data_IF_967112763284
#
_entry.id   IF_967112763284
#
_cell.length_a   1.000
_cell.length_b   1.000
_cell.length_c   1.000
_cell.angle_alpha   90.00
_cell.angle_beta   90.00
_cell.angle_gamma   90.00
#
_symmetry.space_group_name_H-M   'P 1'
#
loop_
_entity.id
_entity.type
_entity.pdbx_description
1 polymer ?
#
# COMPACT_ATOMS: atom_id res chain seq x y z
N UNK A 1 -3.47 -25.70 9.75
CA UNK A 1 -4.54 -24.77 9.53
C UNK A 1 -6.29 -24.86 8.83
N UNK A 2 -6.94 -24.63 9.17
CA UNK A 2 -8.30 -24.59 8.78
C UNK A 2 -8.23 -23.20 7.64
N UNK A 3 -8.93 -23.43 5.96
CA UNK A 3 -8.40 -22.18 5.60
C UNK A 3 -9.55 -21.01 6.34
N UNK A 4 -10.37 -21.29 6.43
CA UNK A 4 -11.20 -19.83 7.19
C UNK A 4 -10.57 -18.94 8.35
N UNK A 5 -9.75 -20.18 9.30
CA UNK A 5 -8.87 -19.58 10.10
C UNK A 5 -7.94 -18.54 9.67
N UNK A 6 -7.03 -19.41 8.55
CA UNK A 6 -6.49 -18.40 7.80
C UNK A 6 -6.31 -17.18 7.16
N UNK A 7 -8.09 -16.89 6.56
CA UNK A 7 -8.29 -16.05 5.64
C UNK A 7 -9.10 -14.55 7.24
N UNK A 8 -8.87 -15.66 8.47
CA UNK A 8 -10.21 -14.09 9.18
C UNK A 8 -8.76 -13.82 9.88
N UNK A 9 -7.25 -14.43 10.05
CA UNK A 9 -6.02 -13.70 10.43
C UNK A 9 -5.55 -12.97 9.25
N UNK A 10 -5.12 -13.55 8.13
CA UNK A 10 -4.75 -12.72 7.52
C UNK A 10 -5.90 -11.18 7.09
N UNK A 11 -6.69 -11.53 7.57
CA UNK A 11 -8.12 -10.22 7.46
C UNK A 11 -7.85 -9.38 8.93
N UNK A 12 -7.73 -9.74 10.06
CA UNK A 12 -7.31 -8.94 11.23
C UNK A 12 -6.16 -8.06 10.58
N UNK A 13 -5.04 -8.92 10.32
CA UNK A 13 -3.52 -8.33 9.91
C UNK A 13 -3.63 -7.08 9.82
N UNK A 14 -4.68 -7.28 7.83
CA UNK A 14 -4.77 -6.68 7.02
C UNK A 14 -5.50 -5.08 7.80
N UNK A 15 -6.40 -5.55 8.42
CA UNK A 15 -7.28 -4.39 9.06
C UNK A 15 -6.62 -3.64 10.46
N UNK A 16 -5.86 -4.14 10.88
CA UNK A 16 -4.60 -3.22 11.72
C UNK A 16 -3.88 -2.62 10.90
N UNK A 17 -3.80 -2.70 9.73
CA UNK A 17 -2.62 -2.23 9.05
C UNK A 17 -3.69 -1.32 8.33
N UNK A 18 -5.02 -1.30 7.77
CA UNK A 18 -5.74 -0.21 7.63
C UNK A 18 -5.73 0.84 8.67
N UNK A 19 -5.94 0.21 9.57
CA UNK A 19 -6.42 1.58 10.76
C UNK A 19 -5.27 2.75 11.04
N UNK A 20 -4.22 1.72 10.87
CA UNK A 20 -2.82 2.69 11.51
C UNK A 20 -1.89 3.46 10.05
N UNK A 21 -2.20 2.59 8.90
CA UNK A 21 -1.50 3.24 7.58
C UNK A 21 -1.99 3.80 6.53
N UNK A 22 -3.43 3.04 5.96
CA UNK A 22 -4.16 3.47 5.22
C UNK A 22 -5.53 4.81 5.13
N UNK A 23 -6.02 4.55 6.53
CA UNK A 23 -7.17 5.96 7.24
C UNK A 23 -6.05 7.24 7.44
N UNK A 24 -4.93 6.74 8.27
CA UNK A 24 -4.54 8.37 8.37
C UNK A 24 -3.26 8.88 6.96
N UNK A 25 -3.14 7.80 6.17
CA UNK A 25 -2.62 8.37 4.67
C UNK A 25 -3.63 8.96 3.99
N UNK A 26 -4.96 8.77 3.97
CA UNK A 26 -5.90 9.33 3.31
C UNK A 26 -6.45 11.07 3.87
N UNK A 27 -6.45 11.06 4.85
CA UNK A 27 -6.17 12.09 5.89
C UNK A 27 -5.17 13.15 5.23
N UNK A 28 -4.09 12.47 5.68
CA UNK A 28 -3.36 13.39 5.65
C UNK A 28 -2.94 13.89 3.94
N UNK A 29 -3.29 13.19 2.78
CA UNK A 29 -3.50 13.91 1.90
C UNK A 29 -4.95 14.89 1.66
N UNK A 30 -5.87 14.44 2.24
CA UNK A 30 -7.15 15.79 2.52
C UNK A 30 -6.54 16.99 2.74
N UNK A 31 -5.37 17.21 3.80
CA UNK A 31 -4.50 18.20 4.65
C UNK A 31 -3.50 18.79 3.63
N UNK A 32 -3.06 18.04 2.81
CA UNK A 32 -1.92 18.70 2.12
C UNK A 32 -1.87 18.89 0.32
N UNK A 33 -3.43 18.14 0.12
CA UNK A 33 -3.65 18.61 -1.19
C UNK A 33 -3.89 19.47 -2.19
N UNK A 34 -4.39 20.52 -1.46
CA UNK A 34 -4.55 22.04 -1.56
C UNK A 34 -3.68 22.85 -1.54
N UNK A 35 -2.24 22.46 -0.46
CA UNK A 35 -1.13 23.29 -0.25
C UNK A 35 0.39 22.90 -1.30
N UNK A 36 0.40 21.46 -1.20
CA UNK A 36 1.50 21.21 -1.84
C UNK A 36 0.95 20.83 -3.61
N UNK A 37 -0.07 20.24 -3.81
CA UNK A 37 -0.37 20.75 -5.24
C UNK A 37 -0.04 19.12 -5.38
N UNK A 38 -1.27 18.10 -6.42
CA UNK A 38 -1.89 17.40 -6.95
C UNK A 38 -0.47 16.31 -7.28
N UNK A 39 0.11 16.81 -8.57
CA UNK A 39 1.53 16.56 -9.20
C UNK A 39 2.59 15.87 -8.18
N UNK A 40 3.06 17.04 -7.29
CA UNK A 40 4.35 16.46 -6.35
C UNK A 40 3.87 15.57 -5.36
N UNK A 41 2.29 15.74 -4.80
CA UNK A 41 2.27 14.15 -3.91
C UNK A 41 2.34 12.96 -4.68
N UNK A 42 2.06 12.94 -5.65
CA UNK A 42 1.81 11.97 -6.36
C UNK A 42 3.41 11.53 -7.06
N UNK A 43 3.95 12.11 -7.17
CA UNK A 43 5.70 11.97 -7.06
C UNK A 43 6.49 11.74 -5.84
N UNK A 44 5.92 12.42 -4.85
CA UNK A 44 6.72 12.40 -3.22
C UNK A 44 6.06 10.86 -2.90
N UNK A 45 4.95 10.31 -3.27
CA UNK A 45 4.58 8.84 -3.02
C UNK A 45 4.85 7.84 -4.10
N UNK A 46 5.11 8.36 -5.36
CA UNK A 46 5.51 6.85 -5.75
C UNK A 46 7.08 6.70 -5.13
N UNK A 47 7.87 7.85 -5.05
CA UNK A 47 9.38 7.87 -4.91
C UNK A 47 9.67 7.36 -3.51
N UNK A 48 8.64 7.99 -2.40
CA UNK A 48 8.83 7.10 -0.71
C UNK A 48 8.76 4.95 -1.33
N UNK A 49 7.36 5.25 -1.94
CA UNK A 49 7.21 3.73 -2.37
C UNK A 49 7.83 2.65 -2.62
N UNK A 50 8.89 3.38 -3.93
CA UNK A 50 9.91 2.85 -4.32
C UNK A 50 11.06 2.24 -4.01
N UNK A 51 11.63 3.35 -2.94
CA UNK A 51 12.75 3.71 -1.93
C UNK A 51 12.25 2.52 -0.70
N UNK A 52 11.20 2.92 -0.39
CA UNK A 52 10.71 1.40 0.59
C UNK A 52 10.95 0.18 0.39
N UNK A 53 9.93 -0.18 -0.89
CA UNK A 53 9.63 -1.38 -1.78
C UNK A 53 11.35 -2.22 -1.66
N UNK A 54 12.13 -1.16 -2.35
CA UNK A 54 13.66 -1.68 -2.38
C UNK A 54 14.41 -2.28 -1.38
N UNK A 55 13.93 -1.29 -0.15
CA UNK A 55 14.97 -1.97 0.89
C UNK A 55 14.20 -3.02 1.08
N UNK A 56 13.21 -3.00 1.06
CA UNK A 56 11.74 -4.62 1.51
C UNK A 56 12.41 -5.70 0.84
N UNK A 57 12.60 -5.69 -0.34
CA UNK A 57 13.04 -6.69 -1.50
C UNK A 57 14.22 -7.41 -1.01
N UNK A 58 15.20 -5.75 -1.20
CA UNK A 58 17.09 -6.54 -0.98
C UNK A 58 17.05 -7.27 0.71
N UNK A 59 16.53 -6.75 1.51
CA UNK A 59 16.55 -7.81 2.67
C UNK A 59 15.54 -8.79 3.02
N UNK A 60 14.68 -8.99 2.09
CA UNK A 60 13.56 -9.87 2.61
C UNK A 60 13.70 -10.99 2.87
N UNK A 61 14.81 -11.98 3.45
CA UNK A 61 15.25 -13.11 3.77
C UNK A 61 15.52 -12.53 5.05
N UNK A 62 16.08 -11.85 5.42
CA UNK A 62 16.26 -11.39 6.76
C UNK A 62 15.39 -11.13 7.46
N UNK A 63 14.25 -10.37 7.23
CA UNK A 63 13.04 -9.97 7.47
C UNK A 63 11.87 -10.61 7.72
N UNK A 64 11.56 -11.47 6.67
CA UNK A 64 10.98 -12.87 7.35
C UNK A 64 11.23 -13.64 7.91
N UNK A 65 12.46 -14.21 7.77
CA UNK A 65 13.04 -15.30 8.60
C UNK A 65 13.50 -16.25 7.85
N UNK A 66 14.19 -17.28 8.45
CA UNK A 66 14.47 -18.61 8.17
C UNK A 66 13.39 -19.59 8.92
N UNK A 67 12.96 -20.61 7.85
CA UNK A 67 12.19 -21.93 7.99
C UNK A 67 13.08 -22.81 8.90
N UNK A 68 14.00 -22.75 8.55
CA UNK A 68 15.31 -23.80 9.06
C UNK A 68 15.83 -23.91 10.46
N UNK A 69 15.59 -22.14 10.93
CA UNK A 69 15.89 -21.79 12.45
C UNK A 69 14.65 -21.83 12.99
N UNK A 70 13.26 -22.63 12.57
CA UNK A 70 12.39 -22.35 13.83
C UNK A 70 12.13 -24.09 14.31
N UNK A 71 11.78 -23.64 15.78
CA UNK A 71 11.49 -24.82 16.40
C UNK A 71 10.77 -25.73 16.47
N UNK A 72 10.67 -27.40 15.77
CA UNK A 72 10.07 -28.20 15.20
C UNK A 72 8.37 -28.17 15.77
N UNK A 73 8.11 -27.41 16.66
CA UNK A 73 6.75 -27.53 17.66
C UNK A 73 6.00 -26.33 17.66
N UNK A 74 6.70 -25.20 16.70
CA UNK A 74 5.72 -24.21 17.17
C UNK A 74 5.08 -23.86 15.99
N UNK A 75 4.03 -22.81 16.35
CA UNK A 75 2.90 -22.50 15.51
C UNK A 75 3.39 -21.85 14.43
N UNK A 76 4.34 -21.42 14.03
CA UNK A 76 4.83 -20.42 12.89
C UNK A 76 5.79 -20.91 11.96
N UNK A 77 5.82 -20.34 10.81
CA UNK A 77 6.43 -20.97 10.19
C UNK A 77 7.92 -20.31 9.60
N UNK A 78 8.01 -18.84 10.37
CA UNK A 78 9.58 -18.51 10.18
C UNK A 78 9.70 -17.99 11.25
N UNK A 79 10.55 -18.23 11.65
CA UNK A 79 11.41 -18.19 12.44
C UNK A 79 12.92 -16.74 12.88
N UNK A 80 12.91 -16.03 13.62
CA UNK A 80 13.96 -15.25 13.58
C UNK A 80 14.44 -13.85 13.23
N UNK A 81 12.84 -13.74 12.32
CA UNK A 81 13.46 -12.18 11.43
C UNK A 81 13.09 -11.25 12.25
N UNK A 82 13.18 -10.37 11.93
CA UNK A 82 13.09 -8.39 12.11
C UNK A 82 11.71 -8.34 11.20
N UNK A 83 10.21 -9.08 11.99
CA UNK A 83 8.72 -8.66 11.45
C UNK A 83 8.19 -7.21 11.69
N UNK A 84 9.18 -6.75 12.99
CA UNK A 84 9.15 -5.39 13.03
C UNK A 84 9.50 -4.46 11.78
N UNK A 85 10.52 -4.18 11.72
CA UNK A 85 11.26 -3.39 10.72
C UNK A 85 9.94 -4.03 9.07
N UNK A 86 9.57 -5.05 8.94
CA UNK A 86 8.83 -5.55 7.83
C UNK A 86 7.76 -4.87 8.18
N UNK A 87 7.23 -4.83 8.86
CA UNK A 87 5.67 -4.34 9.46
C UNK A 87 5.60 -2.92 9.16
N UNK A 88 6.20 -2.02 9.93
CA UNK A 88 7.10 -0.86 9.67
C UNK A 88 7.19 -0.07 7.99
N UNK A 89 7.82 -1.33 7.24
CA UNK A 89 8.82 -0.32 6.11
C UNK A 89 7.04 -0.60 5.25
N UNK A 90 6.68 -1.97 5.20
CA UNK A 90 4.91 -2.12 4.52
C UNK A 90 4.07 -1.08 4.96
N UNK A 91 3.91 -0.89 5.94
CA UNK A 91 2.78 -0.14 6.93
C UNK A 91 3.28 1.40 6.12
N UNK A 92 4.50 1.97 6.06
CA UNK A 92 4.90 3.31 5.68
C UNK A 92 4.39 3.23 4.22
N UNK A 93 4.91 2.23 3.21
CA UNK A 93 4.60 2.29 1.76
C UNK A 93 3.07 1.94 1.72
N UNK A 94 2.12 1.39 2.21
CA UNK A 94 0.80 1.61 2.66
C UNK A 94 0.53 3.18 2.51
N UNK A 95 0.87 3.38 3.84
CA UNK A 95 0.68 4.81 4.00
C UNK A 95 0.79 5.87 2.86
N UNK A 96 2.31 5.50 2.13
CA UNK A 96 2.77 6.18 1.14
C UNK A 96 2.01 6.36 -0.34
N UNK A 97 1.39 4.86 -0.23
CA UNK A 97 0.34 4.65 -1.34
C UNK A 97 -1.05 5.67 -1.59
N UNK A 98 -1.56 5.71 -0.23
CA UNK A 98 -2.93 6.35 0.11
C UNK A 98 -2.67 7.39 0.48
N UNK A 99 -1.84 7.78 0.87
CA UNK A 99 -1.34 9.91 0.62
C UNK A 99 -0.88 10.53 -0.49
N UNK A 100 -0.31 9.38 -1.68
CA UNK A 100 -0.05 10.09 -2.91
C UNK A 100 -1.11 9.29 -4.07
N UNK A 101 -0.44 8.24 -5.09
CA UNK A 101 -0.82 7.79 -6.15
C UNK A 101 -2.27 7.31 -5.72
N UNK A 102 -2.84 6.58 -4.71
CA UNK A 102 -4.10 6.24 -4.92
C UNK A 102 -5.14 7.30 -4.73
N UNK A 103 -5.33 8.28 -3.85
CA UNK A 103 -6.18 9.36 -4.16
C UNK A 103 -5.75 10.55 -5.45
N UNK A 104 -4.40 10.57 -5.49
CA UNK A 104 -4.32 12.16 -6.55
C UNK A 104 -4.70 11.43 -8.04
N UNK A 105 -4.54 9.86 -8.29
CA UNK A 105 -5.13 9.59 -9.39
C UNK A 105 -6.62 9.13 -9.80
N UNK A 106 -7.00 9.10 -8.59
CA UNK A 106 -8.80 9.44 -8.66
C UNK A 106 -9.14 10.87 -9.38
N UNK A 107 -8.51 11.93 -8.33
CA UNK A 107 -8.70 13.55 -8.27
C UNK A 107 -8.67 14.12 -9.23
N UNK A 108 -7.05 13.78 -10.08
CA UNK A 108 -6.58 14.31 -11.26
C UNK A 108 -7.96 14.28 -12.52
N UNK A 109 -7.95 12.74 -13.10
CA UNK A 109 -9.01 13.07 -14.49
C UNK A 109 -10.57 13.65 -13.69
N UNK A 110 -10.63 14.03 -12.30
CA UNK A 110 -11.96 14.87 -12.29
C UNK A 110 -11.48 15.80 -12.19
N UNK A 111 -10.79 16.53 -12.21
CA UNK A 111 -10.34 18.11 -12.36
C UNK A 111 -9.88 18.34 -13.66
N UNK A 112 -9.10 17.41 -14.40
CA UNK A 112 -8.58 17.54 -15.96
C UNK A 112 -9.51 18.20 -16.78
N UNK A 113 -10.36 16.77 -16.97
CA UNK A 113 -11.67 16.45 -17.85
C UNK A 113 -12.67 17.61 -17.62
N UNK A 114 -12.87 18.76 -18.90
CA UNK A 114 -14.18 19.39 -18.91
C UNK A 114 -15.53 18.63 -19.09
N UNK A 115 -16.43 19.12 -18.42
CA UNK A 115 -17.61 18.68 -17.98
C UNK A 115 -18.56 17.63 -18.83
N UNK A 116 -18.26 18.12 -19.94
CA UNK A 116 -18.90 17.02 -21.12
C UNK A 116 -18.28 16.30 -21.50
N UNK A 117 -17.04 16.00 -21.13
CA UNK A 117 -16.13 14.61 -21.39
C UNK A 117 -15.72 14.26 -20.42
N UNK A 118 -15.78 14.48 -19.00
CA UNK A 118 -15.60 13.89 -17.83
C UNK A 118 -15.99 12.56 -17.63
N UNK A 119 -17.13 12.20 -17.45
CA UNK A 119 -17.74 10.58 -17.51
C UNK A 119 -17.05 9.82 -18.62
N UNK A 120 -16.99 9.94 -19.90
CA UNK A 120 -16.23 8.89 -20.58
C UNK A 120 -14.43 9.15 -20.28
N UNK A 121 -14.15 9.87 -19.94
CA UNK A 121 -12.26 9.77 -20.16
C UNK A 121 -12.19 9.70 -18.62
N UNK A 122 -13.18 9.86 -17.65
CA UNK A 122 -12.71 9.16 -16.19
C UNK A 122 -12.93 7.83 -16.36
N UNK A 123 -13.87 7.53 -16.75
CA UNK A 123 -14.60 5.77 -16.98
C UNK A 123 -12.60 4.92 -18.19
N UNK A 124 -12.43 5.68 -18.95
CA UNK A 124 -11.42 4.86 -19.68
C UNK A 124 -9.80 5.05 -18.33
N UNK A 125 -9.66 6.45 -17.70
CA UNK A 125 -8.82 6.48 -17.00
C UNK A 125 -8.75 5.31 -16.09
N UNK A 126 -10.58 5.11 -15.53
CA UNK A 126 -10.60 3.99 -14.53
C UNK A 126 -10.24 2.53 -14.90
N UNK A 127 -10.38 2.73 -16.22
CA UNK A 127 -10.32 1.14 -16.27
C UNK A 127 -8.89 0.85 -17.33
N UNK A 128 -7.78 1.58 -17.52
CA UNK A 128 -6.57 1.24 -17.71
C UNK A 128 -5.92 1.68 -15.80
N UNK A 129 -6.21 2.10 -14.51
CA UNK A 129 -6.51 1.76 -13.44
C UNK A 129 -6.62 0.20 -12.74
N UNK A 130 -7.59 -0.05 -13.73
CA UNK A 130 -8.20 -1.74 -13.26
C UNK A 130 -7.44 -2.68 -13.90
N UNK A 131 -6.82 -2.35 -15.14
CA UNK A 131 -5.86 -2.82 -16.20
C UNK A 131 -4.77 -3.00 -15.39
N UNK A 132 -4.11 -1.72 -14.95
CA UNK A 132 -3.33 -2.52 -14.33
C UNK A 132 -2.73 -3.13 -13.01
N UNK A 133 -3.98 -3.11 -12.20
CA UNK A 133 -3.94 -3.96 -11.34
C UNK A 133 -4.39 -5.59 -11.92
N UNK A 134 -4.81 -6.16 -13.06
CA UNK A 134 -4.85 -7.52 -13.19
C UNK A 134 -3.61 -8.14 -13.52
N UNK A 135 -2.60 -7.57 -14.40
CA UNK A 135 -1.27 -7.46 -14.69
C UNK A 135 -0.41 -7.73 -13.91
#
# INVERSE_FOLDING_TARGET
MNAIEEVFQLSRAMFVVALLATVPGYWATVFLIDKIGRYRIQLVGFLVMCVCMWFLGHNYRDYRGEESKCKKNSNYDYCDGNLVMFAILFGLTLFFANFGPNSTTFIVPAELFPARLRSTCHGISAAAGKSGAIL
#
